data_IF_152219213884
#
_entry.id   IF_152219213884
#
_cell.length_a   1.000
_cell.length_b   1.000
_cell.length_c   1.000
_cell.angle_alpha   90.00
_cell.angle_beta   90.00
_cell.angle_gamma   90.00
#
_symmetry.space_group_name_H-M   'P 1'
#
loop_
_entity.id
_entity.type
_entity.pdbx_description
1 polymer ?
#
# COMPACT_ATOMS: atom_id res chain seq x y z
N UNK A 1 -6.66 -18.50 -9.96
CA UNK A 1 -7.87 -18.79 -9.88
C UNK A 1 -8.42 -17.93 -9.51
N UNK A 2 -9.76 -17.83 -10.09
CA UNK A 2 -10.27 -16.16 -9.83
C UNK A 2 -12.12 -16.91 -9.67
N UNK A 3 -12.20 -16.25 -9.17
CA UNK A 3 -14.10 -16.53 -8.32
C UNK A 3 -14.65 -15.55 -8.59
N UNK A 4 -15.52 -15.47 -9.10
CA UNK A 4 -16.72 -14.54 -9.38
C UNK A 4 -17.81 -15.18 -8.01
N UNK A 5 -18.49 -13.41 -7.65
CA UNK A 5 -19.60 -13.77 -6.66
C UNK A 5 -20.44 -12.01 -6.25
N UNK A 6 -21.43 -12.69 -6.30
CA UNK A 6 -22.50 -11.43 -6.47
C UNK A 6 -23.29 -10.96 -5.16
N UNK A 7 -23.08 -9.04 -5.14
CA UNK A 7 -23.45 -9.13 -3.71
C UNK A 7 -24.51 -7.26 -3.92
N UNK A 8 -25.66 -7.50 -3.95
CA UNK A 8 -26.18 -6.05 -4.18
C UNK A 8 -25.75 -5.55 -5.39
N UNK A 9 -26.16 -6.13 -6.36
CA UNK A 9 -26.03 -5.74 -8.20
C UNK A 9 -24.62 -5.43 -8.49
N UNK A 10 -23.64 -5.20 -7.69
CA UNK A 10 -21.86 -5.81 -8.19
C UNK A 10 -21.46 -7.08 -8.53
N UNK A 11 -20.70 -7.09 -9.06
CA UNK A 11 -19.76 -8.32 -9.63
C UNK A 11 -18.31 -7.97 -9.08
N UNK A 12 -17.77 -9.11 -8.45
CA UNK A 12 -16.62 -8.88 -7.80
C UNK A 12 -15.80 -10.24 -8.42
N UNK A 13 -14.89 -9.48 -8.68
CA UNK A 13 -13.60 -10.85 -9.24
C UNK A 13 -12.11 -10.15 -8.15
N UNK A 14 -12.40 -11.65 -7.74
CA UNK A 14 -11.16 -12.11 -6.81
C UNK A 14 -10.09 -12.64 -7.64
N UNK A 15 -8.88 -11.71 -7.63
CA UNK A 15 -7.91 -12.73 -8.76
C UNK A 15 -6.50 -13.12 -7.74
N UNK A 16 -6.62 -14.28 -7.18
CA UNK A 16 -5.18 -15.31 -6.75
C UNK A 16 -4.56 -14.91 -7.44
N UNK A 17 -3.37 -14.19 -7.36
CA UNK A 17 -1.59 -14.76 -7.52
C UNK A 17 -1.33 -15.32 -6.11
N UNK A 18 -0.58 -16.12 -6.91
CA UNK A 18 0.11 -16.79 -5.71
C UNK A 18 1.30 -16.04 -5.06
N UNK A 19 1.47 -14.99 -5.90
CA UNK A 19 2.82 -13.79 -5.66
C UNK A 19 2.45 -12.54 -5.61
N UNK A 20 0.97 -12.46 -5.45
CA UNK A 20 0.50 -10.79 -5.19
C UNK A 20 -0.60 -11.10 -4.08
N UNK A 21 -0.94 -10.11 -3.75
CA UNK A 21 -1.73 -9.54 -2.01
C UNK A 21 -2.88 -9.42 -2.96
N UNK A 22 -3.83 -10.37 -2.00
CA UNK A 22 -5.46 -10.46 -2.28
C UNK A 22 -6.03 -8.98 -3.34
N UNK A 23 -5.92 -8.96 -4.55
CA UNK A 23 -7.17 -7.84 -5.39
C UNK A 23 -8.37 -8.33 -5.36
N UNK A 24 -9.07 -7.29 -4.53
CA UNK A 24 -10.38 -7.37 -4.74
C UNK A 24 -10.77 -5.66 -5.61
N UNK A 25 -11.08 -6.41 -7.15
CA UNK A 25 -11.75 -5.28 -8.00
C UNK A 25 -13.22 -5.19 -8.02
N UNK A 26 -13.42 -3.88 -7.33
CA UNK A 26 -15.13 -3.38 -7.53
C UNK A 26 -14.96 -2.73 -8.57
N UNK A 27 -15.96 -3.53 -9.74
CA UNK A 27 -16.14 -3.06 -11.17
C UNK A 27 -18.07 -2.80 -10.87
N UNK A 28 -18.01 -0.73 -10.50
CA UNK A 28 -19.02 -0.50 -10.71
C UNK A 28 -19.49 0.33 -12.06
N UNK A 29 -21.06 -0.95 -12.61
CA UNK A 29 -20.96 0.17 -13.67
C UNK A 29 -21.72 1.54 -13.90
N UNK A 30 -20.74 2.17 -14.45
CA UNK A 30 -21.12 3.46 -14.97
C UNK A 30 -21.98 3.07 -16.25
N UNK A 31 -23.41 3.80 -15.99
CA UNK A 31 -24.23 3.49 -16.84
C UNK A 31 -23.47 4.72 -18.29
N UNK A 32 -22.40 5.08 -18.91
CA UNK A 32 -22.29 5.80 -20.07
C UNK A 32 -19.80 5.73 -19.88
N UNK A 33 -20.18 4.67 -20.48
CA UNK A 33 -18.97 4.61 -21.62
C UNK A 33 -17.86 5.21 -20.37
N UNK A 34 -17.48 4.46 -19.31
CA UNK A 34 -16.38 4.06 -19.17
C UNK A 34 -15.89 2.86 -17.59
N UNK A 35 -15.02 2.00 -18.00
CA UNK A 35 -14.67 1.67 -16.50
C UNK A 35 -14.18 2.14 -15.90
N UNK A 36 -14.89 2.59 -14.34
CA UNK A 36 -13.86 3.42 -13.57
C UNK A 36 -13.36 2.17 -12.69
N UNK A 37 -12.31 2.05 -12.66
CA UNK A 37 -11.48 1.22 -11.41
C UNK A 37 -11.70 2.20 -10.85
N UNK A 38 -12.18 1.88 -9.06
CA UNK A 38 -11.59 2.74 -8.02
C UNK A 38 -10.61 1.77 -7.56
N UNK A 39 -9.92 2.97 -7.66
CA UNK A 39 -8.12 3.06 -7.29
C UNK A 39 -7.90 2.76 -5.82
N UNK A 40 -8.00 1.25 -4.97
CA UNK A 40 -7.57 0.80 -3.75
C UNK A 40 -7.05 2.17 -3.08
N UNK A 41 -7.87 2.87 -1.56
CA UNK A 41 -7.34 4.37 -0.73
C UNK A 41 -6.00 3.34 -0.18
N UNK A 42 -5.32 4.05 -0.09
CA UNK A 42 -3.55 3.54 0.39
C UNK A 42 -4.59 3.82 1.54
N UNK A 43 -3.52 2.42 2.46
CA UNK A 43 -3.91 2.42 3.62
C UNK A 43 -2.68 3.03 4.68
N UNK A 44 -3.10 4.11 5.25
CA UNK A 44 -1.74 4.06 6.11
C UNK A 44 -1.80 4.12 7.61
N UNK A 45 -0.70 3.78 8.34
CA UNK A 45 -0.53 3.64 9.65
C UNK A 45 0.44 4.67 10.08
N UNK A 46 0.20 5.51 11.08
CA UNK A 46 1.25 6.35 11.74
C UNK A 46 1.58 6.03 13.47
N UNK A 47 2.65 6.06 13.51
CA UNK A 47 3.57 5.44 15.02
C UNK A 47 4.34 7.06 14.88
N UNK A 48 4.00 7.81 16.22
CA UNK A 48 4.64 8.83 16.88
C UNK A 48 4.32 8.87 18.24
N UNK A 49 5.04 9.44 18.70
CA UNK A 49 4.82 9.54 20.50
C UNK A 49 3.91 11.39 20.55
N UNK A 50 3.93 11.45 19.93
CA UNK A 50 3.49 13.15 19.84
C UNK A 50 1.99 12.92 19.47
N UNK A 51 1.27 12.98 20.19
CA UNK A 51 -0.13 13.46 19.61
C UNK A 51 -0.44 14.47 18.83
N UNK A 52 -0.12 15.49 19.04
CA UNK A 52 -0.30 16.64 18.43
C UNK A 52 -0.26 16.57 16.96
N UNK A 53 1.08 16.40 16.50
CA UNK A 53 1.95 16.03 15.51
C UNK A 53 1.28 14.68 14.85
N UNK A 54 1.00 13.77 15.62
CA UNK A 54 -0.04 12.77 14.49
C UNK A 54 -1.65 13.60 13.99
N UNK A 55 -2.45 14.38 15.12
CA UNK A 55 -3.27 14.82 14.63
C UNK A 55 -3.24 15.83 13.29
N UNK A 56 -2.29 16.13 13.12
CA UNK A 56 -2.04 17.27 11.99
C UNK A 56 -1.92 16.28 10.80
N UNK A 57 -0.79 15.55 10.86
CA UNK A 57 -0.34 14.29 9.79
C UNK A 57 -1.96 13.81 9.49
N UNK A 58 -2.76 12.93 10.00
CA UNK A 58 -3.81 12.63 10.09
C UNK A 58 -4.79 13.64 9.30
N UNK A 59 -5.21 14.65 9.54
CA UNK A 59 -5.87 15.52 9.09
C UNK A 59 -5.37 15.91 7.83
N UNK A 60 -4.01 15.90 7.30
CA UNK A 60 -3.43 16.20 6.30
C UNK A 60 -4.22 15.17 5.00
N UNK A 61 -3.55 13.96 5.59
CA UNK A 61 -3.62 12.63 4.94
C UNK A 61 -5.05 12.30 4.38
N UNK A 62 -5.26 12.42 5.30
CA UNK A 62 -7.21 11.85 5.25
C UNK A 62 -7.79 13.47 4.44
N UNK A 63 -7.23 14.67 4.43
CA UNK A 63 -8.15 15.41 2.98
C UNK A 63 -7.47 14.45 1.67
N UNK A 64 -6.71 13.41 1.35
CA UNK A 64 -6.28 12.87 0.10
C UNK A 64 -7.58 12.42 0.16
N UNK A 65 -7.47 12.03 -1.21
CA UNK A 65 -9.20 11.48 -1.72
C UNK A 65 -8.95 9.56 -1.43
N UNK A 66 -7.05 9.21 -2.24
CA UNK A 66 -6.62 8.27 -2.05
C UNK A 66 -5.97 7.39 -1.29
N UNK A 67 -5.67 8.22 0.03
CA UNK A 67 -5.29 7.84 1.18
C UNK A 67 -6.04 7.60 2.05
N UNK A 68 -5.80 6.90 2.98
CA UNK A 68 -6.38 7.03 4.37
C UNK A 68 -5.76 6.46 5.74
N UNK A 69 -5.48 7.18 6.53
CA UNK A 69 -5.31 6.85 8.01
C UNK A 69 -6.03 5.52 8.60
N UNK A 70 -5.24 4.37 8.46
CA UNK A 70 -6.41 3.06 9.51
C UNK A 70 -5.89 2.96 11.31
N UNK A 71 -4.59 3.59 10.98
CA UNK A 71 -4.03 3.13 12.40
C UNK A 71 -2.89 4.56 13.23
N UNK A 72 -3.33 4.73 14.14
CA UNK A 72 -2.32 5.68 14.72
C UNK A 72 -1.95 4.87 16.37
N UNK A 73 -0.35 5.07 16.49
CA UNK A 73 0.13 4.11 17.50
C UNK A 73 1.07 5.17 18.01
N UNK A 74 1.27 4.93 19.49
CA UNK A 74 2.04 6.21 20.21
C UNK A 74 3.35 5.59 20.36
N UNK A 75 3.63 4.06 19.86
CA UNK A 75 4.69 3.93 20.32
C UNK A 75 5.16 2.34 19.10
N UNK A 76 6.02 1.83 19.34
CA UNK A 76 6.65 1.21 18.27
C UNK A 76 6.05 -0.75 18.34
N UNK A 77 5.62 -0.70 19.67
CA UNK A 77 4.94 -2.27 20.26
C UNK A 77 3.37 -1.76 20.02
N UNK A 78 2.69 -1.16 19.90
CA UNK A 78 1.31 -0.97 19.58
C UNK A 78 1.49 -0.95 18.42
N UNK A 79 2.27 0.03 17.50
CA UNK A 79 2.89 -0.29 16.08
C UNK A 79 2.73 -1.22 15.34
N UNK A 80 3.67 -2.51 16.06
CA UNK A 80 3.21 -3.60 15.30
C UNK A 80 2.52 -4.89 15.82
N UNK A 81 1.19 -4.58 16.46
CA UNK A 81 0.12 -4.64 16.86
C UNK A 81 -0.80 -4.26 15.90
N UNK A 82 -0.80 -2.81 15.88
CA UNK A 82 -1.49 -2.29 14.41
C UNK A 82 -1.54 -2.64 12.99
N UNK A 83 -0.24 -3.09 12.64
CA UNK A 83 0.31 -3.37 11.68
C UNK A 83 -0.02 -4.92 11.57
N UNK A 84 -0.32 -5.62 12.37
CA UNK A 84 -0.85 -7.10 12.44
C UNK A 84 -2.29 -7.01 12.27
N UNK A 85 -3.02 -5.71 13.16
CA UNK A 85 -4.29 -5.90 13.11
C UNK A 85 -4.76 -5.68 11.61
N UNK A 86 -4.79 -4.13 11.66
CA UNK A 86 -5.06 -3.37 10.03
C UNK A 86 -4.27 -3.63 8.55
N UNK A 87 -3.23 -4.26 8.84
CA UNK A 87 -2.59 -4.90 7.50
C UNK A 87 -2.31 -3.26 6.46
N UNK A 88 -1.99 -2.24 6.70
CA UNK A 88 -1.55 -0.80 6.21
C UNK A 88 -0.74 -1.56 4.89
N UNK A 89 -0.73 -0.76 3.94
CA UNK A 89 -0.01 -0.92 2.74
C UNK A 89 1.49 -0.12 3.28
N UNK A 90 1.21 1.06 4.15
CA UNK A 90 2.58 1.79 3.78
C UNK A 90 2.88 1.75 5.96
N UNK A 91 3.46 2.54 6.07
CA UNK A 91 3.91 2.65 8.18
C UNK A 91 4.66 3.51 7.56
N UNK A 92 4.27 4.83 8.34
CA UNK A 92 5.22 6.55 8.82
C UNK A 92 5.45 6.20 9.97
N UNK A 93 6.69 5.81 10.60
CA UNK A 93 7.31 5.64 11.78
C UNK A 93 8.03 6.69 12.39
N UNK A 94 8.16 7.17 13.57
CA UNK A 94 9.03 8.08 14.18
C UNK A 94 9.86 7.20 14.49
N UNK A 95 11.45 7.76 14.50
CA UNK A 95 12.74 7.02 14.76
C UNK A 95 12.84 7.00 15.71
N UNK A 96 12.33 7.51 16.82
CA UNK A 96 12.47 8.23 18.40
C UNK A 96 11.47 7.97 19.03
N UNK A 97 10.75 6.50 19.51
CA UNK A 97 9.44 6.41 19.82
C UNK A 97 9.90 6.24 21.62
N UNK A 98 9.17 5.94 22.66
CA UNK A 98 9.16 4.91 23.80
C UNK A 98 8.97 3.49 23.56
N UNK A 99 9.47 2.39 24.36
CA UNK A 99 9.64 0.98 24.97
C UNK A 99 9.95 0.41 23.47
N UNK A 100 10.02 1.22 22.39
CA UNK A 100 10.25 0.63 21.26
C UNK A 100 10.46 1.83 19.95
N UNK A 101 11.66 2.08 20.03
CA UNK A 101 11.99 2.84 18.72
C UNK A 101 11.63 2.59 17.02
N UNK A 102 11.80 3.33 16.23
CA UNK A 102 11.51 3.11 14.99
C UNK A 102 12.34 2.17 14.61
N UNK A 103 13.52 1.82 14.64
CA UNK A 103 15.03 0.66 14.35
C UNK A 103 14.18 -0.73 14.86
N UNK A 104 14.23 -0.63 15.81
CA UNK A 104 13.47 -1.74 16.66
C UNK A 104 11.83 -2.58 16.14
N UNK A 105 11.50 -1.63 15.23
CA UNK A 105 10.26 -1.69 14.13
C UNK A 105 10.87 -2.38 13.52
N UNK A 106 11.69 -1.65 12.68
CA UNK A 106 11.89 -2.26 11.78
C UNK A 106 12.96 -3.68 11.55
N UNK A 107 13.40 -3.72 12.81
CA UNK A 107 14.24 -5.10 12.86
C UNK A 107 13.00 -6.35 13.42
N UNK A 108 12.17 -5.97 14.05
CA UNK A 108 11.19 -7.13 13.82
C UNK A 108 10.18 -7.28 12.59
N UNK A 109 9.61 -6.30 11.93
CA UNK A 109 9.47 -6.72 10.27
C UNK A 109 10.08 -6.98 9.63
N UNK A 110 11.27 -6.90 9.53
CA UNK A 110 11.95 -8.32 9.02
C UNK A 110 12.09 -9.54 9.53
N UNK A 111 11.30 -9.77 10.69
CA UNK A 111 11.31 -11.28 11.03
C UNK A 111 10.03 -11.79 10.58
N UNK A 112 8.71 -11.16 10.18
CA UNK A 112 7.70 -10.99 9.76
C UNK A 112 7.86 -11.84 8.15
N UNK A 113 6.88 -12.61 7.22
CA UNK A 113 6.94 -12.39 5.99
C UNK A 113 6.75 -11.50 5.23
N UNK A 114 7.50 -11.79 4.01
CA UNK A 114 7.59 -10.44 3.36
C UNK A 114 6.47 -10.14 2.69
N UNK A 115 5.19 -10.97 2.23
CA UNK A 115 3.96 -10.30 1.84
C UNK A 115 3.02 -9.38 3.28
N UNK A 116 3.47 -9.71 4.46
CA UNK A 116 2.65 -8.72 5.61
C UNK A 116 3.51 -7.39 5.74
N UNK A 117 4.70 -7.06 5.29
CA UNK A 117 5.46 -6.34 5.30
C UNK A 117 5.00 -4.90 4.35
N UNK A 118 4.31 -3.83 5.51
CA UNK A 118 3.96 -2.56 4.64
C UNK A 118 5.36 -1.82 4.37
N UNK A 119 5.07 -0.93 3.35
CA UNK A 119 6.03 0.19 3.21
C UNK A 119 6.73 0.86 3.96
N UNK A 120 7.75 1.02 4.72
CA UNK A 120 8.13 1.89 6.04
C UNK A 120 9.27 2.82 5.44
N UNK A 121 8.21 4.32 5.92
CA UNK A 121 8.73 5.32 6.29
C UNK A 121 9.29 5.57 7.19
N UNK A 122 10.49 5.89 7.34
CA UNK A 122 11.30 6.67 8.79
C UNK A 122 11.13 7.97 8.80
N UNK A 123 10.17 8.77 9.67
CA UNK A 123 10.21 10.12 10.21
C UNK A 123 11.29 10.17 11.46
N UNK A 124 12.58 10.66 11.60
CA UNK A 124 13.37 11.42 12.01
C UNK A 124 14.00 13.03 12.77
N UNK A 125 14.66 13.32 13.66
CA UNK A 125 15.17 14.35 13.69
C UNK A 125 16.52 14.34 13.60
N UNK A 126 17.04 12.95 13.47
CA UNK A 126 18.41 12.72 13.13
C UNK A 126 18.79 12.62 11.95
N UNK A 127 19.87 13.41 11.27
CA UNK A 127 20.22 13.21 9.97
C UNK A 127 21.74 12.91 10.13
N UNK A 128 22.08 12.14 10.85
CA UNK A 128 23.76 11.34 10.77
C UNK A 128 23.48 10.18 9.70
N UNK A 129 24.26 10.37 8.68
CA UNK A 129 24.60 9.19 7.83
C UNK A 129 24.33 7.29 8.24
N UNK A 130 24.90 7.91 9.46
CA UNK A 130 25.01 6.24 9.61
C UNK A 130 23.26 6.24 10.45
N UNK A 131 22.66 6.31 10.39
CA UNK A 131 21.19 5.94 11.20
C UNK A 131 20.21 5.95 10.12
N UNK A 132 20.35 6.75 9.36
CA UNK A 132 20.10 6.70 7.52
C UNK A 132 20.34 5.40 7.29
N UNK A 133 21.61 5.38 7.04
CA UNK A 133 22.08 3.42 6.33
C UNK A 133 21.79 2.70 7.20
N UNK A 134 21.49 2.45 8.34
CA UNK A 134 21.40 1.54 9.43
C UNK A 134 19.48 1.66 9.45
N UNK A 135 18.38 2.54 8.82
CA UNK A 135 17.43 2.35 8.77
C UNK A 135 16.83 1.62 7.60
N UNK A 136 17.56 2.06 6.31
CA UNK A 136 17.65 1.83 5.07
C UNK A 136 18.12 -0.12 5.07
N UNK A 137 19.09 -0.29 5.68
CA UNK A 137 20.05 -1.37 5.85
C UNK A 137 18.49 -2.52 6.40
N UNK A 138 17.90 -2.55 7.22
CA UNK A 138 17.07 -2.68 8.23
C UNK A 138 15.84 -2.61 7.91
N UNK A 139 15.77 -2.77 6.32
CA UNK A 139 14.23 -2.41 4.92
C UNK A 139 13.23 -1.28 5.22
N UNK A 140 13.56 -0.28 5.76
CA UNK A 140 12.94 1.05 5.61
C UNK A 140 13.26 1.67 4.14
N UNK A 141 12.09 1.85 3.32
CA UNK A 141 11.83 1.74 2.09
C UNK A 141 12.28 3.83 1.64
N UNK A 142 11.92 4.47 2.19
CA UNK A 142 12.47 5.60 2.58
C UNK A 142 12.69 6.19 4.27
N UNK A 143 13.96 6.89 4.39
CA UNK A 143 14.06 7.99 5.06
C UNK A 143 13.74 9.78 4.99
N UNK A 144 12.91 10.33 6.04
CA UNK A 144 12.79 11.54 5.87
C UNK A 144 13.04 12.51 7.45
N UNK A 145 14.10 13.20 7.41
CA UNK A 145 14.64 14.06 8.19
C UNK A 145 13.42 15.22 8.67
N UNK A 146 12.90 15.45 9.82
CA UNK A 146 12.25 16.52 10.54
C UNK A 146 12.96 17.73 10.81
N UNK A 147 12.47 18.95 10.27
CA UNK A 147 11.19 19.18 9.67
C UNK A 147 11.46 18.84 8.27
N UNK A 148 9.94 18.29 7.56
CA UNK A 148 9.36 18.05 6.19
C UNK A 148 8.13 18.85 5.74
N UNK A 149 7.96 19.25 4.73
CA UNK A 149 6.94 19.28 3.87
C UNK A 149 5.56 18.75 4.20
N UNK A 150 4.43 18.85 4.17
CA UNK A 150 3.31 17.34 3.98
C UNK A 150 2.86 16.66 3.11
N UNK A 151 2.90 17.89 1.86
CA UNK A 151 3.03 17.45 0.79
C UNK A 151 3.95 16.61 -0.21
N UNK A 152 5.62 16.88 0.30
CA UNK A 152 6.54 15.91 -0.07
C UNK A 152 6.30 14.56 0.97
N UNK A 153 5.46 14.69 1.88
CA UNK A 153 5.32 13.11 2.36
C UNK A 153 4.32 12.37 1.95
N UNK A 154 3.19 13.13 1.54
CA UNK A 154 1.94 12.93 0.80
C UNK A 154 2.85 12.20 -0.90
N UNK A 155 3.40 12.76 -1.46
CA UNK A 155 4.26 12.68 -2.93
C UNK A 155 5.18 11.41 -2.24
N UNK A 156 6.04 11.19 -1.70
CA UNK A 156 6.52 9.83 -1.52
C UNK A 156 5.39 8.70 -1.07
N UNK A 157 4.76 8.69 -0.10
CA UNK A 157 4.12 7.43 -0.03
C UNK A 157 3.29 7.26 -1.35
N UNK A 158 2.42 8.16 -2.15
CA UNK A 158 2.24 7.76 -3.46
C UNK A 158 3.40 7.00 -4.38
N UNK A 159 4.34 7.57 -4.44
CA UNK A 159 5.14 7.07 -5.31
C UNK A 159 5.80 5.84 -5.15
N UNK A 160 6.37 5.45 -3.61
CA UNK A 160 6.88 4.16 -3.03
C UNK A 160 5.55 3.04 -3.13
N UNK A 161 4.47 3.60 -3.66
CA UNK A 161 3.40 2.67 -4.16
C UNK A 161 3.32 2.05 -5.33
N UNK A 162 3.65 3.32 -6.13
CA UNK A 162 3.86 3.16 -7.39
C UNK A 162 4.96 2.04 -7.83
N UNK A 163 6.04 2.56 -6.89
CA UNK A 163 7.13 1.50 -7.32
C UNK A 163 6.92 -0.31 -6.94
N UNK A 164 6.24 -0.56 -6.19
CA UNK A 164 5.80 -2.06 -6.03
C UNK A 164 4.65 -2.41 -6.70
N UNK A 165 3.95 -1.47 -7.14
CA UNK A 165 2.67 -2.06 -8.22
C UNK A 165 3.83 -2.59 -9.59
N UNK A 166 3.32 -4.22 -9.79
CA UNK A 166 4.32 -4.72 -11.05
C UNK A 166 3.04 -3.54 -12.25
N UNK A 167 4.27 -3.29 -13.18
CA UNK A 167 3.93 -2.64 -14.19
C UNK A 167 2.85 -3.84 -15.12
N UNK A 168 1.78 -3.85 -15.12
CA UNK A 168 0.67 -3.56 -15.56
C UNK A 168 0.50 -2.92 -16.81
N UNK A 169 1.65 -3.53 -17.78
CA UNK A 169 1.68 -3.09 -19.38
C UNK A 169 -0.30 -2.81 -19.62
N UNK A 170 -0.06 -1.49 -19.60
CA UNK A 170 -1.50 -0.73 -19.97
C UNK A 170 -2.43 -1.31 -21.26
N UNK A 171 -3.57 -2.15 -21.12
CA UNK A 171 -4.23 -2.73 -22.43
C UNK A 171 -4.38 -1.47 -23.05
N UNK A 172 -4.27 -1.27 -24.27
CA UNK A 172 -5.01 -0.33 -25.04
C UNK A 172 -6.44 -0.81 -24.70
N UNK A 173 -6.94 0.76 -24.80
CA UNK A 173 -8.83 0.70 -24.76
C UNK A 173 -9.27 -0.11 -26.04
N UNK A 174 -10.38 -1.18 -25.01
CA UNK A 174 -10.55 -1.71 -26.41
C UNK A 174 -11.84 -1.22 -27.07
N UNK A 175 -12.21 -0.79 -27.52
CA UNK A 175 -13.58 -0.45 -28.49
C UNK A 175 -14.73 -1.21 -28.53
N UNK A 176 -15.51 -0.82 -27.69
CA UNK A 176 -16.62 -2.24 -27.34
C UNK A 176 -18.16 -3.10 -27.95
N UNK A 177 -17.03 -3.43 -29.31
CA UNK A 177 -18.05 -4.35 -30.06
C UNK A 177 -17.38 -5.62 -30.83
N UNK A 178 -16.24 -5.96 -30.54
CA UNK A 178 -15.50 -7.14 -30.32
C UNK A 178 -15.10 -8.26 -28.95
N UNK A 179 -15.58 -7.44 -28.19
CA UNK A 179 -14.96 -7.72 -26.64
C UNK A 179 -14.70 -9.66 -25.40
N UNK A 180 -16.11 -10.08 -26.59
CA UNK A 180 -16.36 -10.87 -25.75
C UNK A 180 -15.73 -12.39 -25.92
N UNK A 181 -15.66 -12.23 -27.10
CA UNK A 181 -14.83 -13.84 -27.88
C UNK A 181 -13.48 -13.75 -27.87
N UNK A 182 -12.90 -12.59 -27.73
CA UNK A 182 -11.22 -12.92 -27.92
C UNK A 182 -10.63 -12.91 -26.38
N UNK A 183 -11.37 -12.92 -25.77
CA UNK A 183 -10.72 -13.23 -24.21
C UNK A 183 -10.46 -14.28 -24.04
N UNK A 184 -11.37 -15.08 -24.08
CA UNK A 184 -11.39 -16.96 -24.24
C UNK A 184 -10.53 -17.13 -24.46
N UNK A 185 -10.27 -16.65 -26.09
CA UNK A 185 -9.23 -17.51 -26.49
C UNK A 185 -7.60 -16.99 -26.36
N UNK A 186 -7.83 -15.54 -25.95
CA UNK A 186 -6.18 -14.98 -25.26
C UNK A 186 -5.56 -15.72 -24.10
N UNK A 187 -6.46 -15.86 -23.61
CA UNK A 187 -6.59 -16.64 -21.94
C UNK A 187 -5.88 -18.26 -22.14
N UNK A 188 -6.44 -18.64 -23.14
CA UNK A 188 -6.07 -20.07 -23.65
C UNK A 188 -4.90 -20.10 -24.00
N UNK A 189 -4.38 -19.24 -24.85
CA UNK A 189 -2.95 -19.19 -25.68
C UNK A 189 -2.17 -18.87 -24.71
N UNK A 190 -2.46 -18.08 -23.54
CA UNK A 190 -1.40 -17.38 -22.28
C UNK A 190 -0.93 -18.98 -21.43
N UNK A 191 -1.97 -19.90 -21.59
CA UNK A 191 -2.04 -21.13 -20.38
C UNK A 191 -1.14 -21.86 -21.11
N UNK A 192 -1.45 -21.98 -22.67
CA UNK A 192 -0.81 -23.17 -23.48
C UNK A 192 1.04 -22.86 -24.00
N UNK A 193 1.55 -21.50 -24.00
CA UNK A 193 2.60 -20.92 -24.49
C UNK A 193 3.27 -21.33 -22.80
N UNK A 194 2.65 -21.50 -21.40
CA UNK A 194 3.23 -21.46 -20.44
C UNK A 194 3.87 -22.58 -19.39
N UNK A 195 3.19 -23.47 -20.49
CA UNK A 195 3.04 -25.16 -20.21
C UNK A 195 2.30 -25.28 -18.86
N UNK A 196 1.09 -25.14 -18.46
CA UNK A 196 0.10 -25.74 -17.82
C UNK A 196 -0.82 -26.81 -18.54
#
# INVERSE_FOLDING_TARGET
>A
LSYEWFLSGKIFYTIINPKARKFCINIQEATTGGIILNQNTIKVLLADDNKDFCDIIVDHLNKQEDITVVAVAMDGIDAMNKIRDTHPDVAVIDGIMPRLDGLGVLERLQKTEEDDRPITIILSALSQDKVVQKALDLGASYYMVKPFDMDALTQRIRQLMQEQKPLLKAVAPITANTAVYDLETKVTTILHENGV
#
